data_IF_280869341500
#
_entry.id   IF_280869341500
#
_cell.length_a   1.000
_cell.length_b   1.000
_cell.length_c   1.000
_cell.angle_alpha   90.00
_cell.angle_beta   90.00
_cell.angle_gamma   90.00
#
_symmetry.space_group_name_H-M   'P 1'
#
loop_
_entity.id
_entity.type
_entity.pdbx_description
1 polymer ?
#
# COMPACT_ATOMS: atom_id res chain seq x y z
N UNK A 1 -31.78 -27.61 -36.15
CA UNK A 1 -31.54 -26.29 -36.56
C UNK A 1 -30.44 -26.32 -35.50
N UNK A 2 -29.39 -25.93 -36.05
CA UNK A 2 -28.14 -26.18 -34.95
C UNK A 2 -28.09 -24.30 -34.52
N UNK A 3 -28.47 -24.20 -33.63
CA UNK A 3 -28.11 -22.64 -32.94
C UNK A 3 -26.39 -22.07 -32.53
N UNK A 4 -25.89 -21.28 -33.40
CA UNK A 4 -24.55 -20.87 -33.03
C UNK A 4 -24.80 -19.94 -32.21
N UNK A 5 -24.61 -20.43 -30.84
CA UNK A 5 -24.26 -19.82 -29.80
C UNK A 5 -22.49 -19.42 -29.35
N UNK A 6 -22.28 -18.02 -28.76
CA UNK A 6 -20.89 -17.58 -28.61
C UNK A 6 -21.53 -17.56 -26.74
N UNK A 7 -19.92 -17.99 -26.44
CA UNK A 7 -19.85 -18.28 -25.00
C UNK A 7 -18.81 -16.88 -24.77
N UNK A 8 -19.45 -16.15 -23.74
CA UNK A 8 -18.72 -15.18 -23.28
C UNK A 8 -18.78 -15.44 -21.39
N UNK A 9 -16.99 -14.45 -21.16
CA UNK A 9 -17.16 -14.70 -19.42
C UNK A 9 -18.32 -14.66 -18.67
N UNK A 10 -18.12 -15.10 -17.96
CA UNK A 10 -19.14 -14.98 -17.02
C UNK A 10 -19.01 -13.13 -15.55
N UNK A 11 -17.96 -13.15 -15.89
CA UNK A 11 -17.07 -12.05 -15.79
C UNK A 11 -16.90 -10.80 -16.09
N UNK A 12 -16.41 -9.57 -16.12
CA UNK A 12 -15.82 -8.88 -16.92
C UNK A 12 -14.30 -9.22 -17.01
N UNK A 13 -13.55 -8.98 -18.31
CA UNK A 13 -11.83 -9.14 -18.06
C UNK A 13 -11.92 -7.39 -17.74
N UNK A 14 -10.72 -7.77 -16.33
CA UNK A 14 -10.53 -6.79 -15.61
C UNK A 14 -8.81 -6.64 -15.60
N UNK A 15 -8.13 -5.54 -16.33
CA UNK A 15 -7.05 -5.10 -16.43
C UNK A 15 -6.39 -4.93 -15.23
N UNK A 16 -5.55 -5.63 -14.45
CA UNK A 16 -4.85 -5.26 -13.43
C UNK A 16 -3.40 -4.17 -13.70
N UNK A 17 -3.79 -3.20 -13.04
CA UNK A 17 -2.45 -2.20 -13.22
C UNK A 17 -2.17 -1.75 -11.62
N UNK A 18 -0.89 -1.24 -11.69
CA UNK A 18 -0.70 -0.77 -10.28
C UNK A 18 -1.25 0.87 -9.91
N UNK A 19 -1.62 1.20 -9.44
CA UNK A 19 -2.21 2.83 -9.23
C UNK A 19 -0.40 4.02 -9.11
N UNK A 20 0.72 2.71 -8.46
CA UNK A 20 1.52 3.14 -7.68
C UNK A 20 2.97 2.77 -9.08
N UNK A 21 3.52 4.59 -9.19
CA UNK A 21 4.74 4.58 -10.17
C UNK A 21 6.06 3.33 -9.36
N UNK A 22 6.09 2.37 -10.41
CA UNK A 22 7.13 1.58 -9.54
C UNK A 22 7.92 0.37 -10.48
N UNK A 23 9.11 -0.24 -10.34
CA UNK A 23 9.12 -1.35 -11.02
C UNK A 23 8.99 -2.66 -10.38
N UNK A 24 8.68 -3.08 -11.02
CA UNK A 24 7.50 -4.67 -11.05
C UNK A 24 9.10 -5.47 -10.57
N UNK A 25 9.60 -5.76 -9.23
CA UNK A 25 10.52 -6.50 -8.48
C UNK A 25 10.13 -8.26 -9.21
N UNK A 26 8.68 -8.82 -8.83
CA UNK A 26 8.00 -10.11 -9.26
C UNK A 26 7.10 -10.24 -9.55
N UNK A 27 7.40 -11.34 -10.92
CA UNK A 27 5.76 -11.47 -10.84
C UNK A 27 5.79 -12.93 -10.39
N UNK A 28 4.35 -13.47 -9.78
CA UNK A 28 4.25 -14.60 -8.66
C UNK A 28 3.47 -15.30 -9.24
N UNK A 29 2.83 -15.02 -10.43
CA UNK A 29 1.80 -16.04 -10.97
C UNK A 29 1.75 -16.57 -13.22
N UNK A 30 1.59 -17.10 -13.22
CA UNK A 30 1.71 -17.41 -15.20
C UNK A 30 0.45 -17.36 -15.64
N UNK A 31 0.71 -16.78 -16.72
CA UNK A 31 -0.89 -17.23 -17.87
C UNK A 31 -1.39 -18.66 -17.79
N UNK A 32 -2.66 -18.40 -17.45
CA UNK A 32 -3.54 -19.54 -17.38
C UNK A 32 -3.73 -19.96 -15.80
N UNK A 33 -3.11 -19.41 -14.83
CA UNK A 33 -2.92 -19.94 -13.22
C UNK A 33 -4.56 -18.83 -13.07
N UNK A 34 -5.58 -19.98 -12.41
CA UNK A 34 -6.76 -19.73 -11.64
C UNK A 34 -6.22 -18.56 -10.17
N UNK A 35 -7.05 -17.79 -10.62
CA UNK A 35 -6.37 -16.75 -8.86
C UNK A 35 -7.36 -15.97 -8.12
N UNK A 36 -7.43 -16.28 -6.69
CA UNK A 36 -8.68 -16.00 -5.96
C UNK A 36 -8.44 -14.26 -5.42
N UNK A 37 -9.44 -14.06 -5.16
CA UNK A 37 -9.47 -11.90 -4.67
C UNK A 37 -8.66 -11.88 -3.46
N UNK A 38 -7.71 -10.75 -4.08
CA UNK A 38 -6.36 -10.60 -2.51
C UNK A 38 -5.33 -11.25 -2.72
N UNK A 39 -5.04 -12.44 -3.78
CA UNK A 39 -4.02 -13.23 -3.88
C UNK A 39 -3.26 -12.12 -4.76
N UNK A 40 -1.85 -11.99 -4.08
CA UNK A 40 -0.85 -11.39 -4.84
C UNK A 40 -0.19 -11.84 -6.09
N UNK A 41 -0.62 -11.16 -7.15
CA UNK A 41 -0.29 -11.78 -8.55
C UNK A 41 1.07 -10.80 -8.93
N UNK A 42 1.74 -10.03 -8.37
CA UNK A 42 3.25 -9.18 -8.69
C UNK A 42 3.21 -8.69 -7.53
N UNK A 43 4.91 -8.06 -7.34
CA UNK A 43 5.34 -6.99 -6.02
C UNK A 43 6.16 -5.80 -6.81
N UNK A 44 6.12 -4.78 -6.79
CA UNK A 44 6.27 -3.65 -7.08
C UNK A 44 7.76 -3.12 -6.02
N UNK A 45 8.36 -2.57 -6.51
CA UNK A 45 9.52 -2.06 -5.30
C UNK A 45 8.91 -0.64 -4.43
N UNK A 46 8.94 -1.08 -3.57
CA UNK A 46 8.09 -0.37 -2.59
C UNK A 46 9.30 0.41 -1.86
N UNK A 47 10.85 0.65 -1.89
CA UNK A 47 12.10 1.30 -1.62
C UNK A 47 11.55 2.55 -0.87
N UNK A 48 11.26 3.53 -2.28
CA UNK A 48 11.19 4.99 -2.10
C UNK A 48 9.45 5.44 -1.13
N UNK A 49 9.01 4.12 -1.16
CA UNK A 49 7.26 4.20 -0.11
C UNK A 49 7.74 4.28 0.75
N UNK A 50 8.74 3.40 1.47
CA UNK A 50 9.16 2.85 2.56
C UNK A 50 10.14 3.94 3.19
N UNK A 51 10.80 4.61 2.63
CA UNK A 51 11.53 5.54 3.14
C UNK A 51 10.88 7.10 3.40
N UNK A 52 10.03 7.18 2.47
CA UNK A 52 9.06 8.30 2.98
C UNK A 52 8.23 7.82 4.29
N UNK A 53 7.64 6.71 4.08
CA UNK A 53 6.88 6.17 6.01
C UNK A 53 7.85 6.57 6.79
N UNK A 54 9.44 5.79 6.54
CA UNK A 54 10.15 6.39 7.66
C UNK A 54 10.58 7.68 8.38
N UNK A 55 10.42 8.62 6.85
CA UNK A 55 10.60 10.05 7.09
C UNK A 55 9.46 10.59 7.85
N UNK A 56 7.98 10.12 7.67
CA UNK A 56 7.36 10.68 8.37
C UNK A 56 6.98 10.25 9.74
N UNK A 57 7.50 9.07 10.11
CA UNK A 57 6.91 8.43 11.22
C UNK A 57 8.49 9.18 12.22
N UNK A 58 9.73 9.57 11.48
CA UNK A 58 10.34 10.26 12.43
C UNK A 58 9.75 11.55 13.20
N UNK A 59 8.98 12.09 11.60
CA UNK A 59 8.68 13.68 12.11
C UNK A 59 7.57 13.78 13.19
N UNK A 60 6.70 12.51 13.26
CA UNK A 60 5.85 12.46 14.39
C UNK A 60 6.37 12.18 15.67
N UNK A 61 7.43 11.43 15.57
CA UNK A 61 8.41 11.12 16.69
C UNK A 61 9.08 12.47 17.66
N UNK A 62 9.86 13.52 16.37
CA UNK A 62 10.18 14.62 17.18
C UNK A 62 9.32 15.54 17.57
N UNK A 63 7.56 15.41 16.73
CA UNK A 63 6.46 16.18 17.25
C UNK A 63 6.13 15.88 18.67
N UNK A 64 5.96 14.94 18.47
CA UNK A 64 5.60 13.93 19.80
C UNK A 64 6.59 14.76 21.26
N UNK A 65 8.06 14.22 21.09
CA UNK A 65 8.85 14.76 21.75
C UNK A 65 9.13 16.13 22.37
N UNK A 66 8.85 17.37 21.19
CA UNK A 66 8.31 18.60 21.41
C UNK A 66 7.16 18.70 22.20
N UNK A 67 6.27 18.55 21.96
CA UNK A 67 5.12 18.20 22.93
C UNK A 67 5.21 18.24 24.31
N UNK A 68 5.88 16.88 24.58
CA UNK A 68 6.24 16.26 25.91
C UNK A 68 7.21 16.90 27.03
N UNK A 69 8.12 17.83 25.84
CA UNK A 69 9.09 18.53 26.78
C UNK A 69 8.37 20.23 27.26
N UNK A 70 7.22 20.33 26.11
CA UNK A 70 6.89 21.66 26.58
C UNK A 70 5.53 21.32 27.80
N UNK A 71 5.03 20.04 27.77
CA UNK A 71 4.29 20.01 29.32
C UNK A 71 4.46 19.96 30.48
N UNK A 72 6.23 19.09 30.25
CA UNK A 72 7.08 19.17 31.34
C UNK A 72 7.97 20.66 31.74
N UNK A 73 8.44 21.08 30.93
CA UNK A 73 8.41 22.95 31.62
C UNK A 73 7.13 23.56 32.23
N UNK A 74 6.10 23.44 31.32
CA UNK A 74 4.82 24.07 32.04
C UNK A 74 4.27 23.63 33.20
N UNK A 75 4.23 22.27 33.38
CA UNK A 75 4.34 21.84 35.01
C UNK A 75 5.45 21.85 36.09
N UNK A 76 6.53 22.44 35.74
CA UNK A 76 7.55 22.55 36.60
C UNK A 76 7.64 24.22 36.69
N UNK A 77 7.06 24.57 35.85
CA UNK A 77 6.65 26.25 35.84
C UNK A 77 5.34 26.46 36.76
N UNK A 78 4.30 25.92 36.79
CA UNK A 78 3.06 25.76 37.23
C UNK A 78 3.50 25.31 39.21
N UNK A 79 5.02 24.75 39.53
CA UNK A 79 5.05 24.44 40.82
C UNK A 79 5.89 25.47 41.52
N UNK A 80 6.27 26.44 40.67
CA UNK A 80 7.12 27.07 41.70
C UNK A 80 6.34 28.25 41.47
#
# INVERSE_FOLDING_TARGET
>A
MAGAGVVEPSSEVIDIRTALSGQVTAVLVRPGDYVTRGQPLFRVDERGVRARLGGAEAAIREASAAISEARAAESTAARR
#
